data_IF_255087526768
#
_entry.id   IF_255087526768
#
_cell.length_a   1.000
_cell.length_b   1.000
_cell.length_c   1.000
_cell.angle_alpha   90.00
_cell.angle_beta   90.00
_cell.angle_gamma   90.00
#
_symmetry.space_group_name_H-M   'P 1'
#
loop_
_entity.id
_entity.type
_entity.pdbx_description
1 polymer ?
#
# COMPACT_ATOMS: atom_id res chain seq x y z
N UNK A 1 15.60 13.75 7.87
CA UNK A 1 14.97 13.13 8.86
C UNK A 1 14.14 11.54 8.31
N UNK A 2 15.04 10.64 8.55
CA UNK A 2 14.10 9.70 8.01
C UNK A 2 12.70 8.94 8.97
N UNK A 3 11.78 8.70 7.97
CA UNK A 3 10.57 8.12 9.20
C UNK A 3 10.51 6.39 8.33
N UNK A 4 10.18 5.52 9.55
CA UNK A 4 10.21 4.03 8.55
C UNK A 4 8.41 3.41 9.12
N UNK A 5 7.94 2.60 8.07
CA UNK A 5 6.70 2.43 8.35
C UNK A 5 7.05 0.30 8.19
N UNK A 6 6.46 -0.60 8.90
CA UNK A 6 6.21 -2.03 8.62
C UNK A 6 5.08 -1.99 9.06
N UNK A 7 4.74 -3.49 8.01
CA UNK A 7 3.29 -3.59 8.28
C UNK A 7 3.12 -5.51 7.82
N UNK A 8 2.24 -6.07 8.29
CA UNK A 8 2.20 -7.34 8.07
C UNK A 8 0.45 -7.72 7.97
N UNK A 9 0.00 -8.62 7.05
CA UNK A 9 -1.11 -8.79 7.37
C UNK A 9 -1.55 -10.44 6.93
N UNK A 10 -2.30 -11.07 7.32
CA UNK A 10 -2.73 -12.39 7.11
C UNK A 10 -3.35 -12.23 5.81
N UNK A 11 -3.16 -13.11 4.86
CA UNK A 11 -3.76 -13.24 2.83
C UNK A 11 -5.09 -13.69 3.39
N UNK A 12 -5.45 -14.55 4.22
CA UNK A 12 -6.38 -15.08 4.66
C UNK A 12 -7.51 -13.58 4.98
N UNK A 13 -7.38 -13.01 5.45
CA UNK A 13 -7.92 -11.66 5.86
C UNK A 13 -8.64 -10.83 4.35
N UNK A 14 -8.10 -10.82 4.04
CA UNK A 14 -8.01 -9.96 2.44
C UNK A 14 -8.51 -11.07 1.41
N UNK A 15 -8.11 -12.25 1.60
CA UNK A 15 -9.21 -13.37 0.89
C UNK A 15 -10.63 -12.87 1.41
N UNK A 16 -10.78 -13.21 2.61
CA UNK A 16 -12.65 -12.62 2.88
C UNK A 16 -13.13 -11.67 3.10
N UNK A 17 -12.19 -10.15 2.70
CA UNK A 17 -12.72 -9.28 2.88
C UNK A 17 -13.28 -8.92 1.04
N UNK A 18 -12.53 -9.69 -0.39
CA UNK A 18 -13.09 -9.72 -1.55
C UNK A 18 -14.21 -10.59 -1.63
N UNK A 19 -13.75 -11.83 -0.62
CA UNK A 19 -14.86 -12.71 -0.71
C UNK A 19 -17.09 -12.19 -0.28
N UNK A 20 -16.33 -11.07 0.84
CA UNK A 20 -17.49 -10.60 1.44
C UNK A 20 -18.08 -9.66 0.97
N UNK A 21 -17.10 -8.24 0.28
CA UNK A 21 -16.71 -6.90 -0.22
C UNK A 21 -17.17 -7.19 -1.61
N UNK A 22 -16.32 -7.82 -2.15
CA UNK A 22 -15.91 -7.57 -3.41
C UNK A 22 -15.45 -6.60 -3.98
N UNK A 23 -16.23 -5.60 -5.14
CA UNK A 23 -15.73 -4.52 -5.81
C UNK A 23 -16.00 -3.06 -4.83
N UNK A 24 -16.67 -3.18 -3.97
CA UNK A 24 -16.93 -2.22 -2.77
C UNK A 24 -15.11 -2.58 -1.94
N UNK A 25 -14.73 -3.37 -1.70
CA UNK A 25 -13.41 -3.39 -1.35
C UNK A 25 -12.51 -2.84 -2.14
N UNK A 26 -12.23 -3.50 -3.56
CA UNK A 26 -10.88 -3.79 -4.40
C UNK A 26 -11.38 -1.80 -4.46
N UNK A 27 -12.49 -1.52 -4.64
CA UNK A 27 -12.11 0.11 -5.45
C UNK A 27 -11.95 0.80 -4.29
N UNK A 28 -12.19 0.80 -2.53
CA UNK A 28 -12.22 1.69 -1.67
C UNK A 28 -10.69 1.29 -1.44
N UNK A 29 -9.94 0.46 -1.74
CA UNK A 29 -8.45 0.44 -1.69
C UNK A 29 -7.63 0.59 -2.63
N UNK A 30 -7.60 -0.08 -3.78
CA UNK A 30 -6.89 -0.05 -5.03
C UNK A 30 -7.10 1.24 -5.95
N UNK A 31 -5.92 1.60 -6.76
CA UNK A 31 -6.87 2.21 -8.01
C UNK A 31 -6.91 1.32 -9.04
N UNK A 32 -7.78 1.54 -10.21
CA UNK A 32 -7.78 0.84 -11.55
C UNK A 32 -6.17 0.40 -12.05
N UNK A 33 -5.24 0.98 -11.98
CA UNK A 33 -3.34 0.44 -12.29
C UNK A 33 -2.98 -0.47 -11.37
N UNK A 34 -3.74 -0.51 -10.04
CA UNK A 34 -3.05 -1.66 -8.86
C UNK A 34 -3.90 -2.63 -9.08
N UNK A 35 -5.16 -2.71 -9.83
CA UNK A 35 -5.85 -3.92 -9.83
C UNK A 35 -5.80 -4.10 -10.79
N UNK A 36 -5.81 -3.86 -12.10
CA UNK A 36 -4.73 -4.33 -13.31
C UNK A 36 -3.80 -5.32 -13.49
N UNK A 37 -2.58 -4.30 -12.39
CA UNK A 37 -1.43 -5.18 -12.16
C UNK A 37 -1.55 -7.03 -11.37
N UNK A 38 -2.80 -6.77 -10.47
CA UNK A 38 -3.09 -7.74 -9.25
C UNK A 38 -3.81 -8.50 -10.00
N UNK A 39 -4.34 -8.82 -10.92
CA UNK A 39 -5.56 -9.66 -12.00
C UNK A 39 -6.11 -10.33 -10.86
N UNK A 40 -6.91 -10.09 -9.44
CA UNK A 40 -7.47 -10.70 -8.44
C UNK A 40 -6.81 -12.11 -7.86
N UNK A 41 -5.54 -11.85 -8.28
CA UNK A 41 -4.46 -12.80 -7.31
C UNK A 41 -4.59 -12.23 -5.82
N UNK A 42 -4.97 -12.89 -4.64
CA UNK A 42 -5.37 -12.29 -3.51
C UNK A 42 -3.47 -12.43 -2.99
N UNK A 43 -2.50 -12.89 -3.01
CA UNK A 43 -1.36 -13.05 -2.30
C UNK A 43 -0.98 -11.05 -2.82
N UNK A 44 -1.05 -11.13 -4.03
CA UNK A 44 -0.34 -9.54 -4.98
C UNK A 44 -1.45 -8.58 -4.05
N UNK A 45 -2.72 -8.49 -3.66
CA UNK A 45 -3.83 -7.81 -3.19
C UNK A 45 -3.16 -7.04 -1.92
N UNK A 46 -3.24 -8.98 -1.33
CA UNK A 46 -2.48 -8.60 0.31
C UNK A 46 -1.68 -7.62 -0.02
N UNK A 47 -0.07 -8.21 -0.54
CA UNK A 47 0.72 -7.44 -0.38
C UNK A 47 1.16 -5.64 -0.55
N UNK A 48 0.41 -5.69 -1.78
CA UNK A 48 -0.22 -3.92 -2.03
C UNK A 48 -0.76 -3.33 -0.61
N UNK A 49 -1.65 -4.18 0.00
CA UNK A 49 -2.53 -3.28 0.78
C UNK A 49 -1.62 -3.47 2.54
N UNK A 50 -0.47 -4.34 2.43
CA UNK A 50 0.68 -4.29 3.54
C UNK A 50 1.34 -2.94 3.31
N UNK A 51 1.70 -2.89 1.92
CA UNK A 51 2.83 -1.84 1.56
C UNK A 51 2.25 -0.45 1.48
N UNK A 52 0.65 0.08 1.17
CA UNK A 52 -0.14 1.07 1.67
C UNK A 52 -0.14 1.25 3.19
N UNK A 53 -0.71 0.51 4.32
CA UNK A 53 -0.55 0.46 5.42
C UNK A 53 0.76 1.12 6.00
N UNK A 54 1.84 0.23 5.14
CA UNK A 54 3.65 0.71 5.84
C UNK A 54 3.93 2.03 5.27
N UNK A 55 3.31 2.75 4.33
CA UNK A 55 3.10 4.14 4.00
C UNK A 55 2.76 4.92 4.75
N UNK A 56 1.83 4.37 5.19
CA UNK A 56 0.52 5.37 6.23
C UNK A 56 1.16 5.63 7.33
N UNK A 57 2.17 4.45 7.84
CA UNK A 57 3.05 4.59 9.58
C UNK A 57 3.74 5.17 9.21
N UNK A 58 4.13 5.66 8.09
CA UNK A 58 5.61 6.29 7.35
C UNK A 58 5.26 7.72 7.62
N UNK A 59 3.78 8.13 7.09
CA UNK A 59 3.34 9.42 7.43
C UNK A 59 2.58 10.09 8.51
N UNK A 60 2.38 8.19 9.14
CA UNK A 60 1.92 9.01 10.59
C UNK A 60 0.71 9.06 10.88
N UNK A 61 -0.14 8.85 10.04
CA UNK A 61 -1.88 9.24 10.01
C UNK A 61 -2.73 7.94 10.23
N UNK A 62 -2.37 6.66 9.84
CA UNK A 62 -2.70 5.72 9.64
C UNK A 62 -3.76 5.69 8.67
N UNK A 63 -5.19 5.47 9.03
CA UNK A 63 -6.11 6.01 7.77
C UNK A 63 -6.76 6.98 8.04
N UNK A 64 -6.27 7.79 9.35
CA UNK A 64 -7.31 8.97 9.06
C UNK A 64 -6.88 10.31 8.02
N UNK A 65 -7.61 11.02 7.47
CA UNK A 65 -7.36 12.17 6.57
C UNK A 65 -6.75 11.85 5.11
N UNK A 66 -6.35 10.38 5.11
CA UNK A 66 -5.61 9.46 3.76
C UNK A 66 -7.07 8.71 3.31
N UNK A 67 -7.22 8.44 2.41
CA UNK A 67 -7.58 7.16 1.66
C UNK A 67 -6.59 5.97 0.70
N UNK A 68 -6.97 5.21 1.25
CA UNK A 68 -6.07 4.06 0.22
C UNK A 68 -5.67 4.59 -0.83
N UNK A 69 -6.54 4.77 -2.24
CA UNK A 69 -5.95 4.98 -3.24
C UNK A 69 -5.12 5.92 -3.43
N UNK A 70 -4.89 7.43 -2.50
CA UNK A 70 -3.96 8.17 -2.31
C UNK A 70 -2.56 7.58 -2.56
N UNK A 71 -2.31 6.71 -1.87
CA UNK A 71 -1.16 5.60 -1.98
C UNK A 71 -1.00 4.57 -3.06
N UNK A 72 -0.32 4.54 -3.99
CA UNK A 72 -0.49 4.26 -5.05
C UNK A 72 1.09 3.31 -5.56
N UNK A 73 1.18 1.90 -5.35
CA UNK A 73 2.28 1.51 -5.39
C UNK A 73 2.50 0.50 -6.83
N UNK A 74 3.11 0.84 -8.05
CA UNK A 74 3.03 -0.02 -9.05
C UNK A 74 4.62 -0.32 -9.64
N UNK A 75 4.75 -1.56 -10.16
CA UNK A 75 5.95 -1.66 -10.56
C UNK A 75 6.75 -0.90 -11.81
N UNK A 76 8.24 -0.67 -11.01
CA UNK A 76 8.93 0.14 -12.04
C UNK A 76 9.31 -1.07 -13.54
N UNK A 77 10.05 -0.56 -14.76
CA UNK A 77 10.40 -1.69 -15.82
C UNK A 77 11.37 -2.41 -15.58
N UNK A 78 11.81 -3.11 -14.06
CA UNK A 78 12.50 -4.08 -13.74
C UNK A 78 11.45 -4.57 -12.87
N UNK A 79 10.57 -4.47 -12.44
CA UNK A 79 9.25 -5.02 -11.23
C UNK A 79 9.82 -4.68 -9.76
N UNK A 80 10.59 -3.51 -9.82
CA UNK A 80 10.56 -3.15 -8.47
C UNK A 80 9.69 -2.26 -7.77
N UNK A 81 8.59 -2.25 -7.14
CA UNK A 81 7.40 -1.45 -6.65
C UNK A 81 8.00 -0.26 -6.26
N UNK A 82 7.34 0.84 -6.86
CA UNK A 82 7.52 2.25 -6.67
C UNK A 82 6.39 2.76 -5.97
N UNK A 83 6.85 4.30 -5.17
CA UNK A 83 5.17 4.61 -4.22
C UNK A 83 5.00 6.07 -4.99
N UNK A 84 3.93 6.17 -5.23
CA UNK A 84 3.19 7.53 -5.70
C UNK A 84 2.53 7.78 -4.91
N UNK A 85 2.61 9.23 -5.06
CA UNK A 85 1.37 9.76 -3.12
C UNK A 85 0.68 10.60 -4.25
N UNK A 86 -0.56 10.90 -4.09
CA UNK A 86 -1.79 11.72 -4.75
C UNK A 86 -2.41 12.39 -3.36
N UNK A 87 -2.96 13.63 -3.54
CA UNK A 87 -3.59 14.27 -2.71
C UNK A 87 -3.20 14.59 -1.25
N UNK A 88 -4.30 13.81 -0.83
CA UNK A 88 -3.91 14.08 0.41
C UNK A 88 -2.67 13.41 1.51
N UNK A 89 -2.60 12.64 0.73
CA UNK A 89 -1.12 11.62 1.11
C UNK A 89 0.05 12.67 0.57
N UNK A 90 0.02 13.04 -0.77
CA UNK A 90 1.17 14.04 -0.87
C UNK A 90 1.21 14.79 -0.41
N UNK A 91 0.18 15.91 0.26
CA UNK A 91 0.47 17.10 1.11
C UNK A 91 1.02 16.56 2.47
N UNK A 92 0.23 15.72 3.14
CA UNK A 92 0.76 15.08 4.02
C UNK A 92 2.42 15.15 3.76
N UNK A 93 3.28 13.74 3.03
CA UNK A 93 4.43 14.05 3.06
C UNK A 93 5.07 15.24 2.82
N UNK A 94 4.99 16.25 2.05
CA UNK A 94 5.26 17.95 2.01
C UNK A 94 5.16 18.34 3.21
N UNK A 95 4.26 18.11 4.32
CA UNK A 95 4.60 18.76 5.35
C UNK A 95 5.45 18.88 6.67
N UNK A 96 5.85 17.13 6.15
CA UNK A 96 6.48 16.76 6.71
C UNK A 96 7.70 16.61 6.21
N UNK A 97 8.44 16.92 5.20
CA UNK A 97 9.32 16.88 4.55
C UNK A 97 10.23 16.04 3.89
N UNK A 98 8.96 15.05 3.59
CA UNK A 98 9.44 13.54 2.92
C UNK A 98 9.36 13.69 1.56
N UNK A 99 10.23 13.80 0.30
CA UNK A 99 10.25 13.62 -0.80
C UNK A 99 10.24 12.31 -1.38
N UNK A 100 11.21 11.14 -0.63
CA UNK A 100 11.67 10.08 -1.18
C UNK A 100 10.88 9.25 -0.61
N UNK A 101 10.34 7.67 -1.56
CA UNK A 101 10.03 6.68 -0.60
C UNK A 101 10.51 5.58 -1.32
N UNK A 102 10.85 4.28 -0.14
CA UNK A 102 11.30 3.23 -0.79
C UNK A 102 10.35 2.04 -0.13
N UNK A 103 10.53 0.99 -0.59
CA UNK A 103 9.25 -0.06 -0.27
C UNK A 103 9.76 -1.15 -0.73
N UNK A 104 9.70 -2.43 0.36
CA UNK A 104 10.24 -3.66 0.44
C UNK A 104 8.60 -4.35 0.91
N UNK A 105 8.39 -5.61 -0.15
CA UNK A 105 7.45 -6.21 -0.14
C UNK A 105 7.55 -7.49 -0.08
N UNK A 106 6.91 -8.72 0.23
CA UNK A 106 7.31 -10.05 0.62
C UNK A 106 6.03 -10.42 1.13
N UNK A 107 5.92 -11.58 1.04
CA UNK A 107 4.81 -12.44 1.22
C UNK A 107 5.32 -13.82 1.13
N UNK A 108 4.16 -14.59 2.10
CA UNK A 108 4.51 -16.07 2.33
C UNK A 108 3.14 -16.86 2.03
N UNK A 109 2.91 -17.99 2.32
CA UNK A 109 1.53 -18.31 1.94
C UNK A 109 0.32 -17.71 3.01
N UNK A 110 0.68 -17.76 4.32
CA UNK A 110 -0.37 -16.77 4.93
C UNK A 110 0.02 -15.58 5.27
N UNK A 111 1.17 -14.73 4.92
CA UNK A 111 1.37 -13.36 5.00
C UNK A 111 1.67 -12.68 3.89
N UNK A 112 1.27 -11.51 4.15
CA UNK A 112 1.92 -10.33 3.45
C UNK A 112 2.70 -9.28 4.18
N UNK A 113 4.04 -8.77 3.86
CA UNK A 113 4.44 -8.13 4.60
C UNK A 113 4.87 -6.97 3.78
N UNK A 114 5.42 -5.74 4.53
CA UNK A 114 5.94 -4.48 3.67
C UNK A 114 6.81 -3.73 4.97
N UNK A 115 7.85 -3.37 4.26
CA UNK A 115 9.07 -2.22 5.01
C UNK A 115 9.06 -0.93 4.51
N UNK A 116 8.70 0.42 4.84
CA UNK A 116 8.80 1.60 4.04
C UNK A 116 9.66 2.29 4.90
N UNK A 117 10.45 3.01 4.01
CA UNK A 117 11.38 3.84 4.34
C UNK A 117 10.70 5.70 3.76
N UNK A 118 10.41 6.73 4.15
CA UNK A 118 9.92 8.64 3.84
C UNK A 118 11.37 9.00 4.11
N UNK A 119 12.28 9.75 3.67
CA UNK A 119 12.98 10.59 3.32
C UNK A 119 12.97 12.07 3.37
#
# INVERSE_FOLDING_TARGET
MNSIGIDIVEIERIESAVKRWDERFLNRIYTQAELEICQGKIASLATLFAGKEAIMKVLGTGTKGIGWREIEILPNSDGKPLVQLHGRAKERARKLNLSKFSISLSDTKQYAAAAAIGA
#
